data_IF_971467447447
#
_entry.id   IF_971467447447
#
_cell.length_a   1.000
_cell.length_b   1.000
_cell.length_c   1.000
_cell.angle_alpha   90.00
_cell.angle_beta   90.00
_cell.angle_gamma   90.00
#
_symmetry.space_group_name_H-M   'P 1'
#
loop_
_entity.id
_entity.type
_entity.pdbx_description
1 polymer ?
#
# COMPACT_ATOMS: atom_id res chain seq x y z
N UNK A 1 -38.72 -42.54 -7.40
CA UNK A 1 -38.08 -42.48 -6.34
C UNK A 1 -36.35 -42.69 -7.06
N UNK A 2 -36.45 -43.34 -7.90
CA UNK A 2 -35.03 -43.21 -8.52
C UNK A 2 -34.72 -42.49 -9.15
N UNK A 3 -35.76 -41.55 -10.08
CA UNK A 3 -34.98 -40.06 -11.07
C UNK A 3 -34.59 -39.10 -9.65
N UNK A 4 -35.10 -38.87 -8.54
CA UNK A 4 -34.91 -37.89 -7.39
C UNK A 4 -33.51 -38.33 -6.96
N UNK A 5 -33.32 -39.48 -6.74
CA UNK A 5 -32.53 -39.97 -6.26
C UNK A 5 -30.69 -39.41 -7.23
N UNK A 6 -31.18 -39.89 -8.35
CA UNK A 6 -29.93 -39.34 -9.32
C UNK A 6 -29.95 -38.02 -9.19
N UNK A 7 -30.70 -36.89 -9.53
CA UNK A 7 -30.60 -35.36 -9.36
C UNK A 7 -30.18 -34.80 -7.94
N UNK A 8 -30.59 -35.38 -6.69
CA UNK A 8 -29.50 -35.11 -5.89
C UNK A 8 -28.79 -35.75 -5.42
N UNK A 9 -27.98 -37.03 -6.19
CA UNK A 9 -26.26 -36.73 -6.20
C UNK A 9 -26.02 -36.20 -7.12
N UNK A 10 -26.55 -35.80 -8.38
CA UNK A 10 -25.78 -35.06 -9.52
C UNK A 10 -25.63 -33.14 -8.12
N UNK A 11 -26.97 -32.76 -7.78
CA UNK A 11 -26.72 -31.18 -7.88
C UNK A 11 -25.37 -31.26 -5.95
N UNK A 12 -25.07 -32.37 -5.50
CA UNK A 12 -24.33 -32.66 -4.37
C UNK A 12 -23.08 -32.45 -5.03
N UNK A 13 -22.84 -33.72 -6.00
CA UNK A 13 -21.43 -33.49 -6.78
C UNK A 13 -21.06 -32.09 -7.79
N UNK A 14 -22.18 -31.28 -7.71
CA UNK A 14 -21.97 -30.01 -8.67
C UNK A 14 -21.56 -29.14 -7.84
N UNK A 15 -22.15 -29.11 -6.21
CA UNK A 15 -22.13 -28.12 -5.13
C UNK A 15 -20.29 -28.36 -4.56
N UNK A 16 -19.96 -29.67 -4.66
CA UNK A 16 -18.50 -29.93 -3.94
C UNK A 16 -17.39 -29.30 -5.37
N UNK A 17 -17.62 -29.75 -6.54
CA UNK A 17 -17.07 -28.95 -7.70
C UNK A 17 -17.17 -27.15 -7.60
N UNK A 18 -18.08 -27.05 -7.49
CA UNK A 18 -18.61 -25.34 -7.26
C UNK A 18 -17.59 -25.12 -5.99
N UNK A 19 -18.06 -25.88 -4.88
CA UNK A 19 -17.08 -25.30 -3.71
C UNK A 19 -15.48 -25.15 -4.11
N UNK A 20 -14.50 -26.22 -4.60
CA UNK A 20 -13.69 -26.51 -5.33
C UNK A 20 -13.10 -25.60 -6.45
N UNK A 21 -13.84 -24.55 -6.74
CA UNK A 21 -13.25 -23.74 -7.71
C UNK A 21 -13.46 -22.40 -7.36
N UNK A 22 -14.79 -22.41 -6.44
CA UNK A 22 -14.86 -20.69 -6.31
C UNK A 22 -14.35 -20.65 -4.75
N UNK A 23 -14.00 -21.48 -3.58
CA UNK A 23 -13.22 -21.53 -3.03
C UNK A 23 -11.86 -21.02 -3.44
N UNK A 24 -11.35 -20.30 -3.41
CA UNK A 24 -10.05 -19.96 -3.04
C UNK A 24 -9.50 -20.21 -3.00
N UNK A 25 -8.54 -20.97 -2.87
CA UNK A 25 -7.32 -21.57 -2.04
C UNK A 25 -6.83 -19.90 -1.38
N UNK A 26 -7.06 -19.81 0.15
CA UNK A 26 -6.16 -18.36 0.99
C UNK A 26 -4.88 -18.56 0.57
N UNK A 27 -4.16 -18.64 0.06
CA UNK A 27 -2.71 -18.60 -0.50
C UNK A 27 -1.99 -17.85 0.81
N UNK A 28 -2.59 -17.73 1.71
CA UNK A 28 -1.77 -17.37 3.04
C UNK A 28 -0.53 -18.78 3.39
N UNK A 29 0.02 -18.61 2.62
CA UNK A 29 1.51 -19.42 2.40
C UNK A 29 2.15 -18.12 3.53
N UNK A 30 2.81 -19.09 4.82
CA UNK A 30 3.59 -18.09 5.27
C UNK A 30 4.97 -18.23 4.57
N UNK A 31 5.29 -16.98 3.70
CA UNK A 31 6.52 -17.14 2.86
C UNK A 31 7.50 -15.84 4.11
N UNK A 32 8.62 -17.02 3.68
CA UNK A 32 9.76 -16.29 4.65
C UNK A 32 10.13 -15.30 4.17
N UNK A 33 10.21 -14.25 5.06
CA UNK A 33 10.69 -12.81 4.88
C UNK A 33 12.11 -12.55 5.49
N UNK A 34 13.14 -11.75 4.79
CA UNK A 34 14.41 -11.60 5.23
C UNK A 34 14.30 -9.42 5.02
N UNK A 35 15.00 -9.60 6.36
CA UNK A 35 15.56 -7.58 6.29
C UNK A 35 16.50 -7.35 5.12
N UNK A 36 15.75 -6.44 4.32
CA UNK A 36 16.53 -5.66 2.78
C UNK A 36 17.69 -4.49 3.87
N UNK A 37 18.09 -4.63 4.88
CA UNK A 37 18.88 -3.66 5.11
C UNK A 37 18.47 -2.19 5.69
N UNK A 38 19.36 -1.10 5.90
CA UNK A 38 18.87 -0.03 6.68
C UNK A 38 17.68 0.81 5.42
N UNK A 39 16.57 1.61 5.82
CA UNK A 39 15.75 1.77 5.51
C UNK A 39 16.06 2.78 4.45
N UNK A 40 16.87 3.99 4.47
CA UNK A 40 17.49 5.06 4.21
C UNK A 40 18.97 5.03 3.60
N UNK A 41 19.47 5.45 2.84
CA UNK A 41 21.12 4.57 2.12
C UNK A 41 21.50 6.09 1.62
N UNK A 42 22.74 6.30 1.75
CA UNK A 42 23.60 7.07 1.34
C UNK A 42 23.23 8.97 1.32
N UNK A 43 22.77 9.70 0.65
CA UNK A 43 22.12 11.06 0.17
C UNK A 43 20.69 11.22 1.27
N UNK A 44 20.09 10.23 0.77
CA UNK A 44 18.77 9.93 1.78
C UNK A 44 18.90 9.95 3.65
N UNK A 45 19.72 9.50 4.01
CA UNK A 45 20.71 9.18 5.31
C UNK A 45 20.42 11.03 5.81
N UNK A 46 21.70 11.36 4.94
CA UNK A 46 22.34 12.31 5.10
C UNK A 46 21.17 13.45 5.94
N UNK A 47 20.46 13.47 4.04
CA UNK A 47 19.26 14.47 4.14
C UNK A 47 18.53 14.45 5.31
N UNK A 48 18.01 13.05 5.78
CA UNK A 48 17.00 12.75 6.73
C UNK A 48 17.39 13.66 7.94
N UNK A 49 18.85 13.51 7.96
CA UNK A 49 19.70 14.09 9.85
C UNK A 49 19.26 15.15 9.83
N UNK A 50 20.10 15.81 8.76
CA UNK A 50 19.79 17.47 8.24
C UNK A 50 18.20 18.07 8.35
N UNK A 51 17.38 17.50 8.05
CA UNK A 51 15.60 17.67 7.91
C UNK A 51 15.39 17.49 9.56
N UNK A 52 16.24 16.56 10.15
CA UNK A 52 15.45 16.69 11.79
C UNK A 52 16.44 17.54 12.56
N UNK A 53 17.74 17.59 12.16
CA UNK A 53 18.23 19.17 13.04
C UNK A 53 17.64 20.07 12.58
N UNK A 54 17.19 20.91 11.30
CA UNK A 54 16.50 21.57 11.39
C UNK A 54 15.12 22.08 12.13
N UNK A 55 14.52 20.93 11.94
CA UNK A 55 13.08 21.09 12.36
C UNK A 55 13.16 21.06 14.50
N UNK A 56 14.40 20.58 14.72
CA UNK A 56 14.47 20.54 16.53
C UNK A 56 13.52 19.82 16.52
N UNK A 57 12.65 20.34 18.16
CA UNK A 57 11.33 19.73 18.71
C UNK A 57 10.18 20.85 17.97
N UNK A 58 10.47 21.28 16.97
CA UNK A 58 9.05 22.23 16.53
C UNK A 58 8.29 21.44 15.29
N UNK A 59 9.31 19.95 15.10
CA UNK A 59 8.53 19.29 14.68
C UNK A 59 8.81 17.55 14.10
N UNK A 60 8.32 16.48 13.81
CA UNK A 60 8.55 15.24 13.93
C UNK A 60 8.78 14.88 12.25
N UNK A 61 10.12 14.85 11.68
CA UNK A 61 10.21 13.68 10.56
C UNK A 61 9.73 12.42 10.34
N UNK A 62 8.67 11.83 9.03
CA UNK A 62 9.01 10.54 8.84
C UNK A 62 9.94 10.25 7.47
N UNK A 63 10.36 9.41 7.33
CA UNK A 63 10.57 9.15 6.00
C UNK A 63 9.62 7.38 5.70
N UNK A 64 10.11 8.10 3.93
CA UNK A 64 9.17 6.65 3.30
C UNK A 64 8.10 6.09 3.68
N UNK A 65 7.12 7.52 4.01
CA UNK A 65 5.65 7.52 3.72
C UNK A 65 4.83 7.14 2.88
N UNK A 66 3.91 5.94 3.05
CA UNK A 66 3.51 5.84 2.04
C UNK A 66 2.73 6.64 1.60
N UNK A 67 1.95 6.97 -0.01
CA UNK A 67 1.43 8.02 -0.32
C UNK A 67 -0.40 7.61 -0.22
N UNK A 68 -0.45 6.28 0.20
CA UNK A 68 -1.66 6.05 0.53
C UNK A 68 -2.33 5.82 1.77
N UNK A 69 -1.38 6.71 2.97
CA UNK A 69 -1.68 7.02 3.95
C UNK A 69 -1.76 8.28 4.71
N UNK A 70 -1.76 9.22 3.48
CA UNK A 70 -1.84 10.39 3.40
C UNK A 70 -2.87 10.92 2.97
N UNK A 71 -3.06 10.47 1.40
CA UNK A 71 -3.86 11.14 0.40
C UNK A 71 -4.77 9.98 0.04
N UNK A 72 -5.57 10.36 -0.83
CA UNK A 72 -7.24 9.52 -0.90
C UNK A 72 -6.96 10.54 -2.76
N UNK A 73 -7.61 9.89 -3.94
CA UNK A 73 -7.91 10.56 -4.98
C UNK A 73 -9.30 11.15 -4.62
N UNK A 74 -9.07 12.67 -5.36
CA UNK A 74 -10.40 13.30 -5.35
C UNK A 74 -10.93 13.14 -6.73
N UNK A 75 -12.47 13.35 -5.92
CA UNK A 75 -13.51 13.16 -7.12
C UNK A 75 -13.32 12.19 -8.09
N UNK A 76 -13.67 11.02 -8.13
CA UNK A 76 -13.70 9.81 -8.92
C UNK A 76 -14.93 9.36 -9.52
N UNK A 77 -15.17 9.74 -10.76
CA UNK A 77 -16.82 9.30 -11.17
C UNK A 77 -16.77 7.76 -11.28
N UNK A 78 -16.15 6.93 -11.49
CA UNK A 78 -16.38 5.56 -11.13
C UNK A 78 -15.19 4.55 -10.72
N UNK A 79 -16.18 3.15 -9.82
CA UNK A 79 -14.89 2.24 -9.52
C UNK A 79 -13.75 2.17 -9.79
N UNK A 80 -14.23 1.97 -11.45
CA UNK A 80 -12.67 1.77 -12.00
C UNK A 80 -11.47 2.88 -11.95
N UNK A 81 -12.14 3.98 -12.16
CA UNK A 81 -10.83 5.12 -12.04
C UNK A 81 -10.47 5.28 -10.31
N UNK A 82 -11.57 5.18 -9.60
CA UNK A 82 -11.09 4.59 -7.85
C UNK A 82 -9.90 3.83 -7.88
N UNK A 83 -10.05 2.47 -8.43
CA UNK A 83 -8.95 1.88 -8.05
C UNK A 83 -7.55 1.84 -9.12
N UNK A 84 -7.82 2.66 -9.71
CA UNK A 84 -6.53 3.03 -10.95
C UNK A 84 -5.65 4.26 -10.44
N UNK A 85 -6.59 5.10 -9.62
CA UNK A 85 -6.00 6.35 -8.77
C UNK A 85 -5.80 5.71 -7.38
N UNK A 86 -6.44 4.61 -6.74
CA UNK A 86 -5.68 4.20 -4.97
C UNK A 86 -4.55 3.12 -5.42
N UNK A 87 -4.15 2.54 -6.85
CA UNK A 87 -3.07 1.71 -6.45
C UNK A 87 -2.15 1.90 -6.83
N UNK A 88 -1.65 3.61 -7.84
CA UNK A 88 -0.93 4.79 -8.14
C UNK A 88 -0.32 4.74 -6.36
N UNK A 89 -1.11 5.66 -6.11
CA UNK A 89 -0.53 5.92 -4.80
C UNK A 89 -0.19 4.79 -3.45
N UNK A 90 -0.67 3.48 -4.02
CA UNK A 90 -0.64 2.63 -2.61
C UNK A 90 1.04 1.81 -2.61
N UNK A 91 1.63 2.17 -4.40
CA UNK A 91 2.77 1.41 -4.70
C UNK A 91 4.02 2.86 -4.78
N UNK A 92 3.44 3.88 -4.21
CA UNK A 92 4.41 4.84 -4.34
C UNK A 92 4.48 5.61 -2.43
N UNK A 93 5.38 6.47 -2.64
CA UNK A 93 5.75 6.73 -1.31
C UNK A 93 6.55 7.97 -1.05
N UNK A 94 5.91 8.84 -0.50
CA UNK A 94 6.93 9.81 -0.02
C UNK A 94 8.12 10.12 0.54
N UNK A 95 9.26 10.79 0.42
CA UNK A 95 10.71 10.99 0.69
C UNK A 95 10.48 11.38 2.11
N UNK A 96 9.90 12.21 2.71
CA UNK A 96 9.86 12.79 4.00
C UNK A 96 8.52 13.46 4.09
N UNK A 97 7.96 13.23 5.33
CA UNK A 97 6.99 13.87 5.85
C UNK A 97 7.39 15.11 6.79
N UNK A 98 6.55 15.99 7.10
CA UNK A 98 7.05 16.61 8.42
C UNK A 98 6.11 16.65 8.98
N UNK A 99 5.37 16.41 10.62
CA UNK A 99 4.73 16.55 11.04
C UNK A 99 4.52 17.66 11.94
N UNK A 100 3.43 18.20 12.76
CA UNK A 100 3.22 18.59 13.55
C UNK A 100 3.61 17.86 15.22
N UNK A 101 4.42 17.97 16.20
CA UNK A 101 4.84 17.37 16.96
C UNK A 101 3.79 16.80 17.92
N UNK A 102 2.57 17.25 18.09
CA UNK A 102 1.73 16.90 19.07
C UNK A 102 0.66 16.36 18.46
N UNK A 103 -0.28 16.73 17.28
CA UNK A 103 -1.36 16.09 16.57
C UNK A 103 -0.72 15.14 15.40
N UNK A 104 0.39 15.23 15.34
CA UNK A 104 0.91 14.01 13.70
C UNK A 104 0.34 14.98 12.89
N UNK A 105 -0.38 15.56 12.20
CA UNK A 105 -0.88 16.54 10.97
C UNK A 105 0.45 16.81 10.04
N UNK A 106 -0.19 15.84 8.99
CA UNK A 106 1.18 16.33 7.77
C UNK A 106 1.43 18.15 7.44
N UNK A 107 2.23 18.72 7.44
CA UNK A 107 2.70 20.01 7.47
C UNK A 107 3.18 20.15 5.86
N UNK A 108 4.29 19.57 6.15
CA UNK A 108 5.23 19.93 4.62
C UNK A 108 5.53 18.11 4.11
N UNK A 109 5.27 17.96 3.24
CA UNK A 109 6.01 16.93 2.15
C UNK A 109 7.58 17.43 1.45
N UNK A 110 8.14 16.93 1.72
CA UNK A 110 9.36 16.66 0.90
C UNK A 110 10.11 15.90 -0.03
N UNK A 111 10.61 15.78 -0.77
CA UNK A 111 11.40 15.10 -1.94
C UNK A 111 12.56 15.17 -2.46
N UNK A 112 13.08 14.18 -2.14
CA UNK A 112 15.02 14.16 -2.42
C UNK A 112 15.17 14.53 -4.03
N UNK A 113 15.84 15.86 -4.64
CA UNK A 113 15.87 15.78 -6.07
C UNK A 113 17.45 15.22 -6.17
N UNK A 114 17.23 13.88 -6.69
CA UNK A 114 18.41 13.58 -7.19
C UNK A 114 19.32 13.79 -8.38
N UNK A 115 18.74 14.87 -9.18
CA UNK A 115 18.84 15.61 -10.45
C UNK A 115 18.20 14.75 -12.02
N UNK A 116 17.41 13.72 -11.05
CA UNK A 116 16.63 13.07 -11.85
C UNK A 116 15.87 13.08 -12.25
N UNK A 117 14.72 12.83 -13.03
CA UNK A 117 13.16 13.20 -13.50
C UNK A 117 12.40 12.44 -12.54
N UNK A 118 11.62 13.00 -11.34
CA UNK A 118 10.89 12.58 -10.40
C UNK A 118 9.49 11.94 -11.03
N UNK A 119 9.76 10.43 -10.93
CA UNK A 119 8.73 9.34 -11.82
C UNK A 119 7.90 9.14 -10.45
N UNK A 120 6.72 9.29 -9.86
CA UNK A 120 5.82 9.31 -8.96
C UNK A 120 4.79 8.76 -9.37
N UNK A 121 4.27 7.40 -9.19
CA UNK A 121 3.20 6.30 -9.86
C UNK A 121 2.72 6.41 -11.01
N UNK A 122 3.92 6.61 -11.80
CA UNK A 122 3.70 6.33 -13.17
C UNK A 122 4.12 4.22 -13.29
#
# INVERSE_FOLDING_TARGET
MTNIFIIVVLLVVFFFIIQKYVIKNDDTRDFPYRSKGPLLKGQEGAFFNALRAAVGDHAVVFAKVNMATLIAPKEVKNKKQFFIASNRISRSYFDYVICDPRTLEPRVIIELDNGQQLHKGT
#
